data_IF_544377536588
#
_entry.id   IF_544377536588
#
_cell.length_a   1.000
_cell.length_b   1.000
_cell.length_c   1.000
_cell.angle_alpha   90.00
_cell.angle_beta   90.00
_cell.angle_gamma   90.00
#
_symmetry.space_group_name_H-M   'P 1'
#
loop_
_entity.id
_entity.type
_entity.pdbx_description
1 polymer ?
#
# COMPACT_ATOMS: atom_id res chain seq x y z
N UNK A 1 13.46 6.51 -10.14
CA UNK A 1 12.21 6.02 -10.07
C UNK A 1 12.39 5.77 -12.19
N UNK A 2 11.60 4.42 -12.63
CA UNK A 2 11.12 4.77 -13.80
C UNK A 2 10.44 5.26 -14.61
N UNK A 3 9.87 5.88 -15.44
CA UNK A 3 9.63 6.64 -16.35
C UNK A 3 8.22 6.23 -16.47
N UNK A 4 7.62 4.99 -16.41
CA UNK A 4 6.23 4.83 -16.69
C UNK A 4 5.80 4.68 -15.22
N UNK A 5 6.14 5.17 -13.95
CA UNK A 5 5.84 5.24 -12.63
C UNK A 5 6.30 6.50 -12.64
N UNK A 6 6.69 7.27 -12.90
CA UNK A 6 6.86 8.82 -12.61
C UNK A 6 5.75 9.40 -13.06
N UNK A 7 5.31 8.84 -14.50
CA UNK A 7 4.23 9.55 -15.60
C UNK A 7 3.01 9.47 -14.69
N UNK A 8 2.65 8.36 -14.17
CA UNK A 8 0.87 8.03 -13.52
C UNK A 8 1.22 8.94 -11.91
N UNK A 9 2.49 9.28 -11.55
CA UNK A 9 2.56 9.62 -10.27
C UNK A 9 2.08 11.17 -10.37
N UNK A 10 2.89 12.17 -11.54
CA UNK A 10 2.94 13.22 -12.09
C UNK A 10 0.82 13.26 -12.57
N UNK A 11 0.14 12.70 -12.71
CA UNK A 11 -0.97 12.14 -13.42
C UNK A 11 -2.08 12.26 -12.10
N UNK A 12 -1.73 11.69 -11.08
CA UNK A 12 -2.23 11.28 -10.49
C UNK A 12 -2.39 13.05 -9.44
N UNK A 13 -0.93 13.20 -9.36
CA UNK A 13 -0.40 14.40 -8.23
C UNK A 13 -1.56 15.85 -8.95
N UNK A 14 -1.22 15.80 -10.45
CA UNK A 14 -2.14 16.34 -11.12
C UNK A 14 -3.80 16.66 -11.04
N UNK A 15 -4.18 14.77 -10.46
CA UNK A 15 -5.57 14.85 -10.33
C UNK A 15 -6.01 15.39 -8.92
N UNK A 16 -5.13 15.22 -7.81
CA UNK A 16 -5.46 15.87 -6.51
C UNK A 16 -4.89 17.23 -6.37
N UNK A 17 -4.15 17.56 -6.98
CA UNK A 17 -3.85 19.18 -6.94
C UNK A 17 -2.72 19.45 -6.53
N UNK A 18 -1.93 18.24 -6.17
CA UNK A 18 -0.64 18.06 -5.41
C UNK A 18 0.44 18.30 -6.20
N UNK A 19 1.43 18.34 -5.29
CA UNK A 19 2.95 18.07 -6.24
C UNK A 19 3.37 16.84 -6.12
N UNK A 20 4.09 16.14 -7.16
CA UNK A 20 4.53 14.66 -7.24
C UNK A 20 4.86 14.45 -5.69
N UNK A 21 5.67 15.06 -4.97
CA UNK A 21 6.48 15.13 -3.77
C UNK A 21 5.36 14.79 -2.51
N UNK A 22 4.54 15.50 -2.21
CA UNK A 22 3.69 15.33 -1.59
C UNK A 22 2.48 14.43 -2.19
N UNK A 23 2.32 13.97 -3.35
CA UNK A 23 1.71 12.81 -3.44
C UNK A 23 2.47 11.17 -3.41
N UNK A 24 3.69 11.16 -3.41
CA UNK A 24 4.39 10.30 -3.02
C UNK A 24 4.28 10.05 -1.49
N UNK A 25 4.72 11.34 -0.64
CA UNK A 25 4.27 10.98 0.91
C UNK A 25 3.19 10.90 1.46
N UNK A 26 2.09 10.93 0.90
CA UNK A 26 0.63 11.11 1.19
C UNK A 26 0.44 9.59 0.92
N UNK A 27 0.99 9.23 -0.16
CA UNK A 27 0.72 6.93 -0.45
C UNK A 27 1.76 6.43 0.50
N UNK A 28 2.88 6.65 0.60
CA UNK A 28 3.94 6.37 1.59
C UNK A 28 3.27 6.50 2.92
N UNK A 29 2.78 7.50 3.57
CA UNK A 29 2.22 7.52 4.74
C UNK A 29 0.84 6.78 4.83
N UNK A 30 0.05 6.48 3.74
CA UNK A 30 -0.66 5.35 3.76
C UNK A 30 -0.61 4.12 4.08
N UNK A 31 0.52 3.81 2.68
CA UNK A 31 0.97 2.96 3.05
C UNK A 31 1.34 1.89 4.41
N UNK A 32 2.01 2.65 5.17
CA UNK A 32 2.65 2.82 6.35
C UNK A 32 1.82 2.65 7.30
N UNK A 33 0.24 3.21 6.92
CA UNK A 33 -0.95 3.26 8.50
C UNK A 33 -1.46 1.75 8.60
N UNK A 34 -1.00 0.95 8.01
CA UNK A 34 -1.25 -0.74 8.25
C UNK A 34 -0.03 -1.20 9.02
N UNK A 35 1.00 -0.03 8.93
CA UNK A 35 2.11 -0.39 11.02
C UNK A 35 1.74 0.81 11.70
N UNK A 36 1.58 0.42 12.70
CA UNK A 36 0.88 1.78 13.46
C UNK A 36 1.74 2.99 13.43
N UNK A 37 0.59 3.56 12.96
CA UNK A 37 0.94 5.07 12.65
C UNK A 37 -0.56 5.80 13.03
N UNK A 38 -0.23 6.41 14.23
CA UNK A 38 -1.65 6.98 14.75
C UNK A 38 -2.08 8.43 12.97
N UNK A 39 -3.51 7.53 13.41
CA UNK A 39 -4.24 8.75 12.34
C UNK A 39 -4.00 8.97 11.29
N UNK A 40 -4.91 8.75 9.99
CA UNK A 40 -5.75 9.83 9.67
C UNK A 40 -6.73 9.07 8.43
N UNK A 41 -7.68 9.36 8.24
CA UNK A 41 -8.63 9.33 7.29
C UNK A 41 -8.84 7.52 6.82
N UNK A 42 -9.92 6.92 7.42
CA UNK A 42 -11.07 6.29 6.78
C UNK A 42 -11.41 6.95 5.37
N UNK A 43 -11.11 6.72 3.82
CA UNK A 43 -12.01 7.16 2.99
C UNK A 43 -11.29 7.01 1.59
N UNK A 44 -12.05 6.26 0.73
CA UNK A 44 -11.77 6.11 -0.88
C UNK A 44 -10.26 5.91 -1.02
N UNK A 45 -10.38 4.08 -1.08
CA UNK A 45 -9.27 3.21 -1.45
C UNK A 45 -9.04 3.81 -3.33
N UNK A 46 -7.65 4.56 -3.47
CA UNK A 46 -8.38 5.13 -5.11
C UNK A 46 -7.95 4.07 -6.21
N UNK A 47 -8.42 4.19 -7.48
CA UNK A 47 -8.21 2.61 -8.63
C UNK A 47 -7.01 2.77 -8.77
N UNK A 48 -5.92 3.68 -8.32
CA UNK A 48 -4.37 3.30 -8.55
C UNK A 48 -3.55 2.40 -7.31
N UNK A 49 -4.56 2.36 -6.16
CA UNK A 49 -3.94 1.43 -5.69
C UNK A 49 -3.80 -0.08 -5.38
N UNK A 50 -4.71 -0.25 -6.52
CA UNK A 50 -5.17 -1.79 -6.43
C UNK A 50 -4.16 -1.64 -7.77
N UNK A 51 -3.57 -0.87 -8.84
CA UNK A 51 -2.70 -0.77 -10.02
C UNK A 51 -1.44 -0.65 -9.32
N UNK A 52 -1.34 -0.55 -8.42
CA UNK A 52 0.36 -0.10 -7.93
C UNK A 52 0.43 -1.78 -7.42
N UNK A 53 -0.82 -2.34 -6.25
CA UNK A 53 -0.51 -3.59 -6.16
C UNK A 53 -0.34 -4.64 -6.96
N UNK A 54 -1.24 -4.50 -8.16
CA UNK A 54 -0.95 -5.54 -9.36
C UNK A 54 0.37 -5.57 -9.89
N UNK A 55 0.74 -4.11 -9.80
CA UNK A 55 2.35 -4.15 -10.22
C UNK A 55 3.04 -4.87 -9.58
N UNK A 56 3.11 -4.41 -8.05
CA UNK A 56 4.06 -5.16 -7.55
C UNK A 56 4.13 -6.20 -6.91
N UNK A 57 2.83 -7.08 -7.58
CA UNK A 57 1.84 -8.37 -7.14
C UNK A 57 2.51 -9.32 -8.23
N UNK A 58 3.44 -9.05 -9.33
CA UNK A 58 3.86 -9.05 -10.42
C UNK A 58 4.81 -10.27 -10.17
N UNK A 59 5.68 -9.78 -8.84
CA UNK A 59 6.97 -10.59 -8.27
C UNK A 59 6.60 -10.85 -7.07
N UNK A 60 5.51 -11.84 -6.93
CA UNK A 60 5.28 -12.58 -6.32
C UNK A 60 4.60 -13.79 -6.73
N UNK A 61 5.34 -15.05 -5.91
CA UNK A 61 5.07 -16.39 -6.53
C UNK A 61 3.20 -16.74 -5.80
N UNK A 62 2.41 -17.03 -6.42
CA UNK A 62 0.98 -17.34 -6.14
C UNK A 62 0.62 -18.02 -4.56
N UNK A 63 2.27 -18.70 -3.42
CA UNK A 63 2.20 -19.02 -2.35
C UNK A 63 2.41 -17.70 -1.59
N UNK A 64 2.74 -16.72 -2.13
CA UNK A 64 3.36 -15.24 -1.23
C UNK A 64 2.22 -14.49 -1.45
N UNK A 65 1.58 -14.52 -2.62
CA UNK A 65 0.22 -13.72 -2.71
C UNK A 65 -0.86 -14.24 -2.09
N UNK A 66 -1.06 -15.61 -1.63
CA UNK A 66 -1.92 -16.30 -0.77
C UNK A 66 -1.81 -16.06 0.70
N UNK A 67 -0.08 -15.87 1.12
CA UNK A 67 0.32 -15.02 2.26
C UNK A 67 -0.05 -14.03 2.63
N UNK A 68 0.06 -13.10 1.79
CA UNK A 68 -0.53 -11.79 2.15
C UNK A 68 -1.36 -11.14 1.87
N UNK A 69 -2.34 -12.14 0.93
CA UNK A 69 -3.90 -12.19 1.45
C UNK A 69 -4.87 -12.87 2.45
N UNK A 70 -4.10 -13.55 3.30
CA UNK A 70 -4.59 -14.44 3.95
C UNK A 70 -4.04 -13.17 5.52
N UNK A 71 -3.06 -12.76 5.49
CA UNK A 71 -2.50 -12.11 6.85
C UNK A 71 -3.01 -10.61 6.46
N UNK A 72 -3.43 -10.05 5.55
CA UNK A 72 -4.33 -9.00 5.86
C UNK A 72 -5.58 -9.11 5.96
N UNK A 73 -6.17 -10.56 6.10
CA UNK A 73 -7.61 -10.66 6.58
C UNK A 73 -7.24 -10.94 7.88
N UNK A 74 -5.95 -11.39 8.75
CA UNK A 74 -6.41 -11.35 10.12
C UNK A 74 -6.37 -9.58 10.55
N UNK A 75 -7.66 -9.90 11.63
CA UNK A 75 -7.06 -8.90 12.82
C UNK A 75 -5.79 -8.73 13.38
N UNK A 76 -5.76 -7.41 13.70
CA UNK A 76 -4.48 -6.99 14.51
C UNK A 76 -3.77 -7.67 15.66
N UNK A 77 -5.11 -8.37 16.42
CA UNK A 77 -4.56 -9.52 17.54
C UNK A 77 -3.91 -10.74 17.05
N UNK A 78 -4.75 -11.12 15.44
CA UNK A 78 -4.16 -12.32 15.15
C UNK A 78 -2.81 -12.37 14.44
N UNK A 79 -2.54 -10.88 13.82
CA UNK A 79 -1.12 -10.70 13.38
C UNK A 79 -0.22 -10.97 14.00
N UNK A 80 -0.06 -10.25 15.92
CA UNK A 80 0.38 -9.77 16.76
C UNK A 80 0.96 -11.59 17.05
N UNK A 81 -0.22 -12.03 18.03
CA UNK A 81 -0.11 -13.56 17.70
C UNK A 81 1.09 -14.20 16.78
N UNK A 82 0.64 -14.24 15.57
CA UNK A 82 1.37 -15.31 14.65
C UNK A 82 2.87 -14.22 14.54
N UNK A 83 3.27 -13.05 14.66
CA UNK A 83 4.44 -12.47 15.07
C UNK A 83 5.31 -12.79 16.47
N UNK A 84 4.57 -13.17 16.68
CA UNK A 84 4.89 -13.70 18.51
C UNK A 84 5.55 -15.02 18.62
N UNK A 85 4.63 -15.63 17.57
CA UNK A 85 4.90 -17.56 17.28
C UNK A 85 5.82 -17.39 16.14
N UNK A 86 6.56 -17.20 15.49
CA UNK A 86 7.36 -17.11 14.49
C UNK A 86 8.69 -16.40 15.21
N UNK A 87 8.38 -15.98 15.76
CA UNK A 87 10.04 -15.07 16.65
C UNK A 87 10.37 -15.86 17.46
#
# INVERSE_FOLDING_TARGET
MPSALRDRIAEAAALYRRSMNSEIVARLEHSLSGVPKHRTESGIEPPFFRQLETTFRRDLSDDEDRLVRLFRRLSNRQRRALFDLLT
#
